data_IF_096998809317
#
_entry.id   IF_096998809317
#
_cell.length_a   1.000
_cell.length_b   1.000
_cell.length_c   1.000
_cell.angle_alpha   90.00
_cell.angle_beta   90.00
_cell.angle_gamma   90.00
#
_symmetry.space_group_name_H-M   'P 1'
#
loop_
_entity.id
_entity.type
_entity.pdbx_description
1 polymer ?
#
# COMPACT_ATOMS: atom_id res chain seq x y z
N UNK A 1 -6.68 11.37 -4.52
CA UNK A 1 -6.66 10.70 -4.21
C UNK A 1 -5.16 10.43 -4.42
N UNK A 2 -4.02 10.11 -3.93
CA UNK A 2 -2.83 9.44 -3.86
C UNK A 2 -2.41 8.37 -4.00
N UNK A 3 -2.89 7.81 -5.44
CA UNK A 3 -2.90 7.05 -6.10
C UNK A 3 -1.03 6.57 -7.06
N UNK A 4 -0.70 5.83 -7.42
CA UNK A 4 0.68 5.53 -8.15
C UNK A 4 0.01 6.00 -9.68
N UNK A 5 0.48 6.81 -10.52
CA UNK A 5 -0.06 7.14 -11.81
C UNK A 5 0.30 6.01 -12.93
N UNK A 6 -0.34 5.56 -13.95
CA UNK A 6 0.19 4.62 -14.48
C UNK A 6 1.14 4.44 -15.01
N UNK A 7 2.09 5.71 -15.10
CA UNK A 7 3.81 5.38 -15.26
C UNK A 7 4.63 4.75 -13.71
N UNK A 8 4.16 4.85 -12.37
CA UNK A 8 4.64 4.76 -11.70
C UNK A 8 4.17 3.42 -11.56
N UNK A 9 2.72 2.87 -11.94
CA UNK A 9 2.48 1.53 -11.68
C UNK A 9 2.95 1.04 -12.99
N UNK A 10 3.16 1.14 -13.92
CA UNK A 10 4.42 0.10 -15.01
C UNK A 10 5.39 0.27 -14.31
N UNK A 11 6.03 1.30 -13.84
CA UNK A 11 7.12 1.18 -13.07
C UNK A 11 7.26 0.33 -12.46
N UNK A 12 6.94 0.40 -11.05
CA UNK A 12 6.66 -1.19 -10.12
C UNK A 12 6.22 -2.53 -10.20
N UNK A 13 5.12 -2.65 -11.40
CA UNK A 13 4.92 -4.12 -12.56
C UNK A 13 6.31 -4.35 -13.05
N UNK A 14 7.11 -3.52 -13.59
CA UNK A 14 8.23 -3.92 -14.30
C UNK A 14 9.45 -4.35 -13.24
N UNK A 15 9.48 -3.60 -12.24
CA UNK A 15 10.38 -4.03 -11.20
C UNK A 15 9.80 -5.28 -10.16
N UNK A 16 9.02 -5.40 -10.30
CA UNK A 16 8.26 -6.72 -9.84
C UNK A 16 9.00 -8.01 -10.30
N UNK A 17 8.15 -7.76 -11.86
CA UNK A 17 8.72 -8.89 -12.24
C UNK A 17 10.38 -9.53 -12.88
N UNK A 18 10.82 -8.14 -12.96
CA UNK A 18 12.42 -8.24 -12.50
C UNK A 18 13.08 -8.64 -11.52
N UNK A 19 12.25 -8.71 -10.28
CA UNK A 19 12.88 -9.32 -8.75
C UNK A 19 12.64 -11.17 -9.47
N UNK A 20 11.13 -11.15 -9.92
CA UNK A 20 11.17 -12.82 -9.61
C UNK A 20 12.14 -13.52 -10.68
N UNK A 21 12.53 -13.10 -11.84
CA UNK A 21 13.16 -13.38 -12.64
C UNK A 21 15.09 -13.44 -12.20
N UNK A 22 15.62 -12.47 -11.12
CA UNK A 22 16.41 -12.41 -10.37
C UNK A 22 16.57 -13.93 -9.12
N UNK A 23 15.39 -14.19 -8.26
CA UNK A 23 15.15 -14.91 -7.62
C UNK A 23 14.66 -16.43 -8.47
N UNK A 24 14.32 -16.63 -9.32
CA UNK A 24 14.36 -17.35 -10.25
C UNK A 24 15.79 -18.17 -10.51
N UNK A 25 16.55 -17.12 -11.25
CA UNK A 25 18.08 -17.63 -11.49
C UNK A 25 18.61 -17.68 -10.49
N UNK A 26 18.71 -17.38 -8.88
CA UNK A 26 18.66 -17.97 -7.84
C UNK A 26 18.78 -19.18 -7.47
N UNK A 27 16.97 -20.14 -7.71
CA UNK A 27 16.62 -21.08 -7.58
C UNK A 27 17.40 -21.78 -7.99
N UNK A 28 18.12 -21.31 -9.88
CA UNK A 28 18.29 -22.65 -10.54
C UNK A 28 19.52 -22.97 -10.28
N UNK A 29 20.37 -21.81 -9.73
CA UNK A 29 21.52 -22.21 -9.16
C UNK A 29 21.75 -22.86 -7.81
N UNK A 30 20.72 -23.39 -7.55
CA UNK A 30 20.75 -24.15 -6.04
C UNK A 30 20.70 -24.04 -4.91
N UNK A 31 20.81 -22.50 -5.00
CA UNK A 31 20.40 -22.08 -3.93
C UNK A 31 19.43 -22.13 -3.03
N UNK A 32 19.08 -22.69 -2.15
CA UNK A 32 18.09 -22.55 -1.28
C UNK A 32 18.29 -21.61 -0.42
N UNK A 33 17.04 -20.76 -0.13
CA UNK A 33 17.06 -19.76 0.71
C UNK A 33 16.08 -20.10 1.94
N UNK A 34 16.38 -19.63 2.77
CA UNK A 34 15.50 -19.48 4.20
C UNK A 34 14.19 -18.06 3.82
N UNK A 35 13.57 -17.98 4.47
CA UNK A 35 12.23 -16.83 4.50
C UNK A 35 13.29 -15.55 5.15
N UNK A 36 13.86 -15.81 5.67
CA UNK A 36 14.42 -14.33 6.50
C UNK A 36 15.83 -14.01 4.99
N UNK A 37 17.13 -14.85 4.43
CA UNK A 37 17.60 -14.73 3.33
C UNK A 37 16.87 -14.15 2.08
N UNK A 38 15.45 -14.63 2.05
CA UNK A 38 14.28 -13.77 0.59
C UNK A 38 14.08 -12.64 1.38
N UNK A 39 13.94 -12.04 2.68
CA UNK A 39 13.68 -11.08 3.08
C UNK A 39 14.52 -10.10 2.73
N UNK A 40 16.37 -10.75 2.50
CA UNK A 40 17.13 -9.70 2.56
C UNK A 40 17.52 -9.74 0.75
N UNK A 41 17.29 -10.78 0.54
CA UNK A 41 17.09 -10.55 -1.07
C UNK A 41 16.48 -9.42 -1.74
N UNK A 42 15.10 -9.42 -1.12
CA UNK A 42 14.34 -7.88 -1.91
C UNK A 42 15.29 -6.60 -1.50
N UNK A 43 16.14 -6.54 -0.38
CA UNK A 43 16.67 -5.91 0.00
C UNK A 43 18.27 -4.99 -0.93
N UNK A 44 18.39 -6.07 -1.59
CA UNK A 44 20.03 -6.51 -2.05
C UNK A 44 19.47 -5.98 -3.63
N UNK A 45 18.60 -6.87 -4.16
CA UNK A 45 17.64 -6.09 -5.64
C UNK A 45 17.45 -4.71 -5.94
N UNK A 46 16.43 -4.44 -4.77
CA UNK A 46 16.16 -3.30 -4.75
C UNK A 46 17.63 -2.22 -4.63
N UNK A 47 18.63 -2.57 -3.22
CA UNK A 47 19.92 -1.81 -3.39
C UNK A 47 20.78 -1.59 -5.14
N UNK A 48 20.84 -3.01 -5.24
CA UNK A 48 21.24 -2.81 -6.84
C UNK A 48 20.84 -2.07 -8.05
N UNK A 49 19.18 -1.91 -8.04
CA UNK A 49 18.41 -1.40 -8.84
C UNK A 49 18.59 0.45 -8.63
N UNK A 50 19.14 0.75 -7.77
CA UNK A 50 19.42 2.01 -7.47
C UNK A 50 18.45 2.39 -6.44
N UNK A 51 17.22 1.79 -5.87
CA UNK A 51 16.33 2.30 -5.23
C UNK A 51 16.76 2.52 -3.72
N UNK A 52 16.18 3.64 -3.41
CA UNK A 52 16.23 4.12 -1.96
C UNK A 52 15.69 3.23 -0.87
N UNK A 53 16.13 2.43 -0.38
CA UNK A 53 16.10 1.14 1.08
C UNK A 53 15.40 1.89 1.91
N UNK A 54 14.24 2.08 2.42
CA UNK A 54 14.14 2.81 3.78
C UNK A 54 14.89 2.28 5.21
N UNK A 55 15.48 3.41 5.44
CA UNK A 55 16.15 3.00 6.38
C UNK A 55 15.85 3.25 7.71
N UNK A 56 16.08 2.32 8.75
CA UNK A 56 15.38 2.31 10.26
C UNK A 56 13.72 1.49 9.97
N UNK A 57 13.44 1.52 11.43
CA UNK A 57 11.95 1.03 11.97
C UNK A 57 11.45 3.04 11.91
N UNK A 58 10.14 3.16 11.42
CA UNK A 58 10.06 4.05 10.96
C UNK A 58 9.81 5.32 11.93
N UNK A 59 10.91 6.05 11.74
CA UNK A 59 11.18 7.30 12.90
C UNK A 59 10.03 8.44 13.01
N UNK A 60 8.62 8.01 12.50
CA UNK A 60 7.58 8.77 12.58
C UNK A 60 6.49 7.48 13.46
N UNK A 61 5.96 8.09 14.83
CA UNK A 61 5.77 7.58 15.62
C UNK A 61 4.10 7.49 15.15
N UNK A 62 3.53 6.31 15.56
CA UNK A 62 1.92 6.20 15.46
C UNK A 62 1.20 7.60 15.41
N UNK A 63 1.13 8.37 16.49
CA UNK A 63 0.63 9.73 16.84
C UNK A 63 0.82 10.49 15.72
N UNK A 64 2.46 10.80 15.25
CA UNK A 64 2.28 11.61 13.88
C UNK A 64 1.96 11.02 12.92
N UNK A 65 2.11 9.81 12.41
CA UNK A 65 1.06 9.25 11.59
C UNK A 65 -0.08 9.65 11.00
N UNK A 66 -0.72 9.31 12.75
CA UNK A 66 -2.31 9.58 12.58
C UNK A 66 -3.29 11.10 12.18
N UNK A 67 -1.96 12.06 12.96
CA UNK A 67 -2.10 13.26 12.89
C UNK A 67 -2.46 14.22 11.54
N UNK A 68 -1.38 13.01 10.47
CA UNK A 68 -1.22 13.55 9.28
C UNK A 68 -2.44 13.04 8.71
N UNK A 69 -2.65 11.86 8.30
CA UNK A 69 -3.76 11.29 7.61
C UNK A 69 -4.89 12.04 8.09
N UNK A 70 -5.19 12.77 9.43
CA UNK A 70 -6.73 12.95 9.79
C UNK A 70 -6.62 14.58 9.16
N UNK A 71 -5.39 15.42 9.09
CA UNK A 71 -5.02 16.27 8.39
C UNK A 71 -5.33 16.24 7.19
N UNK A 72 -4.97 15.19 6.03
CA UNK A 72 -5.27 15.10 4.99
C UNK A 72 -6.45 14.50 4.69
N UNK A 73 -7.29 13.31 4.99
CA UNK A 73 -8.24 13.49 5.16
C UNK A 73 -9.64 14.85 5.42
N UNK A 74 -9.31 15.86 6.51
CA UNK A 74 -10.12 17.27 6.32
C UNK A 74 -10.03 17.62 5.40
N UNK A 75 -8.52 17.90 4.43
CA UNK A 75 -8.80 18.48 3.41
C UNK A 75 -9.23 17.88 1.80
N UNK A 76 -9.53 16.44 1.98
CA UNK A 76 -10.02 16.33 0.69
C UNK A 76 -11.89 15.74 1.29
N UNK A 77 -11.90 15.23 3.28
CA UNK A 77 -13.60 15.68 2.88
C UNK A 77 -14.11 16.98 2.99
N UNK A 78 -14.01 18.28 2.48
CA UNK A 78 -14.67 19.08 2.49
C UNK A 78 -15.63 19.50 1.35
N UNK A 79 -15.21 18.48 0.42
CA UNK A 79 -16.40 18.75 -0.71
C UNK A 79 -17.38 16.88 -0.67
N UNK A 80 -16.99 16.47 -0.08
CA UNK A 80 -17.85 14.75 0.17
C UNK A 80 -18.89 15.57 0.55
N UNK A 81 -20.29 15.12 -0.03
CA UNK A 81 -21.57 14.74 0.96
C UNK A 81 -21.50 13.85 1.50
N UNK A 82 -22.04 14.50 3.10
CA UNK A 82 -21.92 13.87 4.30
C UNK A 82 -22.80 12.42 4.05
N UNK A 83 -23.68 12.88 3.99
CA UNK A 83 -24.67 11.59 3.63
C UNK A 83 -24.14 10.59 2.23
N UNK A 84 -23.63 9.24 2.29
CA UNK A 84 -23.17 8.72 1.59
C UNK A 84 -24.25 8.03 1.22
N UNK A 85 -24.22 7.10 -0.13
CA UNK A 85 -25.30 6.55 -0.57
C UNK A 85 -25.69 4.97 0.40
N UNK A 86 -24.32 4.54 0.91
CA UNK A 86 -24.24 3.88 2.05
C UNK A 86 -25.52 3.91 2.79
N UNK A 87 -25.07 4.96 3.49
CA UNK A 87 -26.04 5.77 4.54
C UNK A 87 -28.04 6.12 4.23
N UNK A 88 -27.68 6.73 2.99
CA UNK A 88 -28.91 6.38 2.65
C UNK A 88 -30.23 4.97 2.64
N UNK A 89 -29.45 4.13 2.00
CA UNK A 89 -29.71 2.75 1.64
C UNK A 89 -29.71 2.56 3.18
N UNK A 90 -28.90 2.58 4.38
CA UNK A 90 -29.37 1.94 5.84
C UNK A 90 -30.26 2.45 6.69
N UNK A 91 -30.43 3.94 6.46
CA UNK A 91 -31.38 4.50 6.96
C UNK A 91 -32.94 4.14 6.02
N UNK A 92 -33.15 3.92 4.69
CA UNK A 92 -33.96 3.54 4.46
C UNK A 92 -34.45 2.26 5.02
N UNK A 93 -33.69 0.92 4.80
CA UNK A 93 -33.97 -0.24 5.61
C UNK A 93 -34.65 -0.26 7.56
N UNK A 94 -33.80 0.96 8.19
CA UNK A 94 -34.22 1.37 9.51
C UNK A 94 -35.77 1.97 9.72
N UNK A 95 -35.84 2.65 8.72
CA UNK A 95 -37.27 3.24 8.30
C UNK A 95 -38.24 2.24 8.06
N UNK A 96 -38.31 1.76 7.18
CA UNK A 96 -39.51 0.42 6.54
C UNK A 96 -39.11 -0.50 7.91
N UNK A 97 -38.31 -0.70 8.89
CA UNK A 97 -38.52 -1.71 10.10
C UNK A 97 -39.62 -0.97 11.51
N UNK A 98 -39.26 0.72 11.15
CA UNK A 98 -40.12 1.08 12.00
C UNK A 98 -41.56 1.40 11.86
N UNK A 99 -42.15 0.86 10.72
CA UNK A 99 -43.53 1.09 9.54
C UNK A 99 -44.49 -0.30 10.18
N UNK A 100 -43.96 -1.18 11.07
CA UNK A 100 -44.89 -2.36 11.41
C UNK A 100 -45.10 -2.12 12.30
#
# INVERSE_FOLDING_TARGET
>A
KNYLTEKEIKKLERTVSAFFDYIEHLIESRQSFTMTEFAESVNKFLSFNEFRILGGKGQISMERAEDKALKEYEKFNKTQKIESDFDKATKKILNKGKKK
#
